data_IF_750647327002
#
_entry.id   IF_750647327002
#
_cell.length_a   1.000
_cell.length_b   1.000
_cell.length_c   1.000
_cell.angle_alpha   90.00
_cell.angle_beta   90.00
_cell.angle_gamma   90.00
#
_symmetry.space_group_name_H-M   'P 1'
#
loop_
_entity.id
_entity.type
_entity.pdbx_description
1 polymer ?
#
# COMPACT_ATOMS: atom_id res chain seq x y z
N UNK A 1 -7.19 1.69 17.15
CA UNK A 1 -6.27 0.45 15.93
C UNK A 1 -5.92 -0.85 16.24
N UNK A 2 -6.53 -1.93 15.58
CA UNK A 2 -6.16 -2.89 15.93
C UNK A 2 -4.82 -2.96 15.44
N UNK A 3 -4.12 -4.60 15.67
CA UNK A 3 -3.19 -4.45 15.33
C UNK A 3 -2.51 -4.63 13.69
N UNK A 4 -3.73 -5.17 13.35
CA UNK A 4 -3.65 -5.36 11.62
C UNK A 4 -3.61 -3.48 10.80
N UNK A 5 -4.36 -2.96 11.65
CA UNK A 5 -5.05 -1.69 11.17
C UNK A 5 -3.75 -0.98 11.27
N UNK A 6 -2.78 -1.03 12.43
CA UNK A 6 -1.28 -0.68 12.49
C UNK A 6 -0.78 -0.95 11.38
N UNK A 7 -0.27 -2.31 10.98
CA UNK A 7 0.51 -2.47 10.29
C UNK A 7 0.14 -1.91 8.74
N UNK A 8 -1.13 -2.33 8.26
CA UNK A 8 -1.94 -1.52 7.23
C UNK A 8 -1.04 -0.08 7.27
N UNK A 9 -1.30 0.96 8.13
CA UNK A 9 -0.89 2.22 8.22
C UNK A 9 1.14 1.98 7.77
N UNK A 10 1.07 1.53 9.01
CA UNK A 10 2.53 1.59 8.92
C UNK A 10 2.71 1.64 7.07
N UNK A 11 2.80 -0.20 6.44
CA UNK A 11 2.87 -0.23 5.69
C UNK A 11 2.65 1.20 4.27
N UNK A 12 1.51 1.93 4.00
CA UNK A 12 1.03 2.38 3.66
C UNK A 12 1.52 4.10 3.34
N UNK A 13 2.20 4.42 4.95
CA UNK A 13 3.18 5.29 4.88
C UNK A 13 4.75 5.23 4.63
N UNK A 14 4.96 3.89 4.43
CA UNK A 14 6.37 3.31 3.45
C UNK A 14 5.71 3.69 1.99
N UNK A 15 5.05 3.16 1.38
CA UNK A 15 4.78 3.31 0.37
C UNK A 15 4.96 4.79 -0.39
N UNK A 16 4.09 5.78 0.62
CA UNK A 16 4.39 7.26 0.24
C UNK A 16 5.62 7.62 0.29
N UNK A 17 6.42 7.02 1.15
CA UNK A 17 8.04 7.76 1.39
C UNK A 17 8.63 6.52 0.13
N UNK A 18 8.23 5.32 -0.77
CA UNK A 18 8.92 5.03 -1.65
C UNK A 18 8.19 6.18 -3.15
N UNK A 19 7.44 6.68 -2.63
CA UNK A 19 6.76 7.65 -3.55
C UNK A 19 5.13 7.23 -4.52
N UNK A 20 4.92 6.49 -3.84
CA UNK A 20 3.97 5.74 -4.42
C UNK A 20 2.70 6.52 -4.05
N UNK A 21 1.45 6.52 -5.19
CA UNK A 21 0.59 7.49 -4.78
C UNK A 21 -1.04 5.96 -4.44
N UNK A 22 -1.92 6.86 -3.77
CA UNK A 22 -2.78 6.49 -3.43
C UNK A 22 -3.94 5.08 -4.33
N UNK A 23 -4.14 4.09 -4.15
CA UNK A 23 -4.95 3.54 -5.43
C UNK A 23 -5.92 3.17 -5.41
N UNK A 24 -7.04 2.88 -5.97
CA UNK A 24 -8.99 3.03 -6.04
C UNK A 24 -9.07 1.52 -5.71
N UNK A 25 -8.31 0.60 -5.42
CA UNK A 25 -9.00 -0.96 -5.53
C UNK A 25 -8.82 -1.10 -3.93
N UNK A 26 -10.32 -1.90 -3.38
CA UNK A 26 -10.46 -2.23 -2.12
C UNK A 26 -9.80 -2.94 -1.01
N UNK A 27 -8.64 -3.84 -2.05
CA UNK A 27 -7.68 -4.75 -1.01
C UNK A 27 -6.27 -4.49 -1.05
N UNK A 28 -6.07 -2.93 -1.39
CA UNK A 28 -4.75 -2.26 -1.98
C UNK A 28 -4.24 -1.80 -0.54
N UNK A 29 -2.89 -1.66 0.20
CA UNK A 29 -2.18 -1.06 0.89
C UNK A 29 -2.11 0.07 0.80
N UNK A 30 -2.03 0.39 -0.61
CA UNK A 30 -2.33 2.00 -1.11
C UNK A 30 -3.90 2.38 -0.96
N UNK A 31 -4.60 1.65 -0.57
CA UNK A 31 -6.30 2.43 -0.51
C UNK A 31 -5.85 3.44 0.67
N UNK A 32 -6.73 4.67 0.40
CA UNK A 32 -6.55 5.46 1.52
C UNK A 32 -7.72 5.20 2.69
N UNK A 33 -7.76 4.97 3.92
CA UNK A 33 -8.29 4.61 5.01
C UNK A 33 -8.04 3.82 5.96
N UNK A 34 -8.93 3.25 7.15
CA UNK A 34 -8.24 2.51 7.92
C UNK A 34 -9.33 1.27 7.91
N UNK A 35 -8.42 0.42 7.47
CA UNK A 35 -8.61 -1.38 6.81
C UNK A 35 -7.90 -1.66 7.62
N UNK A 36 -8.26 -3.44 7.62
CA UNK A 36 -7.46 -4.21 8.20
C UNK A 36 -7.00 -4.99 6.85
N UNK A 37 -6.18 -4.77 6.23
CA UNK A 37 -5.23 -5.27 5.15
C UNK A 37 -3.95 -5.27 5.53
N UNK A 38 -3.60 -7.02 5.80
CA UNK A 38 -2.15 -7.49 6.13
C UNK A 38 -1.50 -7.97 4.93
N UNK A 39 -1.64 -8.05 3.48
CA UNK A 39 -1.42 -8.76 2.38
C UNK A 39 -1.43 -7.69 1.58
N UNK A 40 -0.27 -7.58 0.62
CA UNK A 40 0.13 -6.59 -0.95
C UNK A 40 -0.76 -7.24 -2.05
N UNK A 41 -1.54 -6.96 -2.33
CA UNK A 41 -2.52 -6.88 -3.79
C UNK A 41 -1.58 -6.97 -4.90
N UNK A 42 -2.00 -7.49 -6.26
CA UNK A 42 -1.01 -7.40 -7.09
C UNK A 42 -1.03 -5.81 -7.63
N UNK A 43 -2.27 -5.15 -7.37
CA UNK A 43 -1.90 -3.84 -7.88
C UNK A 43 -0.81 -2.88 -6.78
N UNK A 44 -0.70 -3.10 -5.41
CA UNK A 44 0.67 -2.71 -5.01
C UNK A 44 1.84 -3.27 -5.27
N UNK A 45 2.34 -4.05 -6.05
CA UNK A 45 3.30 -4.94 -6.45
C UNK A 45 3.62 -3.92 -7.71
N UNK A 46 2.59 -4.09 -8.89
CA UNK A 46 2.10 -3.37 -10.28
C UNK A 46 3.04 -1.80 -10.10
N UNK A 47 2.55 -1.40 -8.93
CA UNK A 47 2.69 0.10 -8.54
C UNK A 47 4.17 0.59 -8.29
N UNK A 48 4.64 -0.53 -7.28
CA UNK A 48 5.80 0.18 -6.75
C UNK A 48 6.72 -0.94 -8.35
N UNK A 49 6.58 -1.83 -8.73
CA UNK A 49 7.27 -1.82 -10.24
C UNK A 49 7.06 -0.87 -10.88
N UNK A 50 6.37 -0.24 -11.49
CA UNK A 50 5.96 0.85 -12.74
C UNK A 50 6.97 2.11 -11.91
N UNK A 51 6.85 2.25 -10.21
CA UNK A 51 7.93 3.53 -9.85
C UNK A 51 9.35 3.21 -9.89
N UNK A 52 9.54 1.73 -10.38
CA UNK A 52 11.10 1.17 -10.04
C UNK A 52 11.78 0.34 -11.07
N UNK A 53 10.60 0.20 -11.92
CA UNK A 53 11.19 -1.20 -13.05
C UNK A 53 12.52 -0.51 -13.78
N UNK A 54 13.06 0.69 -13.62
CA UNK A 54 13.98 1.83 -14.52
C UNK A 54 15.17 1.09 -13.93
N UNK A 55 15.87 0.89 -13.03
CA UNK A 55 16.91 0.77 -12.48
C UNK A 55 17.42 -0.66 -12.83
#
# INVERSE_FOLDING_TARGET
>A
MTADQRTKTTTHEFGHALGLDHTFGSKDIMQQGKLSITRLSQTDKDSYDEAYLTY
#
